data_IF_900128732498
#
_entry.id   IF_900128732498
#
_cell.length_a   1.000
_cell.length_b   1.000
_cell.length_c   1.000
_cell.angle_alpha   90.00
_cell.angle_beta   90.00
_cell.angle_gamma   90.00
#
_symmetry.space_group_name_H-M   'P 1'
#
loop_
_entity.id
_entity.type
_entity.pdbx_description
1 polymer ?
#
# COMPACT_ATOMS: atom_id res chain seq x y z
N UNK A 1 -13.45 11.11 -23.66
CA UNK A 1 -13.08 9.47 -23.34
C UNK A 1 -11.63 10.71 -23.04
N UNK A 2 -11.56 9.87 -21.64
CA UNK A 2 -10.52 10.52 -20.67
C UNK A 2 -9.68 9.08 -20.57
N UNK A 3 -8.70 8.73 -21.20
CA UNK A 3 -7.37 7.78 -21.39
C UNK A 3 -6.57 7.90 -19.86
N UNK A 4 -6.76 7.90 -18.94
CA UNK A 4 -6.26 7.53 -17.50
C UNK A 4 -5.25 6.80 -17.92
N UNK A 5 -4.02 7.16 -17.79
CA UNK A 5 -2.85 6.35 -18.30
C UNK A 5 -2.81 5.16 -17.14
N UNK A 6 -2.29 3.86 -18.08
CA UNK A 6 -2.51 2.82 -17.28
C UNK A 6 -1.80 2.53 -15.37
N UNK A 7 -0.66 3.38 -15.70
CA UNK A 7 -0.13 3.85 -14.78
C UNK A 7 -0.49 4.18 -12.97
N UNK A 8 -1.53 5.19 -13.14
CA UNK A 8 -2.35 5.58 -11.77
C UNK A 8 -3.24 4.29 -10.99
N UNK A 9 -3.94 3.63 -12.28
CA UNK A 9 -4.78 2.34 -12.25
C UNK A 9 -4.14 1.11 -11.54
N UNK A 10 -2.67 1.14 -12.02
CA UNK A 10 -1.84 -0.35 -11.48
C UNK A 10 -1.17 0.43 -10.21
N UNK A 11 -0.87 1.84 -10.10
CA UNK A 11 -0.45 2.38 -8.10
C UNK A 11 -1.93 1.58 -8.00
N UNK A 12 -3.10 2.70 -7.93
CA UNK A 12 -3.84 1.93 -7.29
C UNK A 12 -4.20 0.55 -7.16
N UNK A 13 -4.27 -0.22 -7.58
CA UNK A 13 -4.13 -1.63 -7.44
C UNK A 13 -3.56 -2.23 -6.49
N UNK A 14 -1.45 -1.65 -6.63
CA UNK A 14 -0.74 -1.99 -5.85
C UNK A 14 -1.06 -1.26 -4.41
N UNK A 15 -1.60 -0.15 -4.12
CA UNK A 15 -1.89 0.11 -3.02
C UNK A 15 -2.76 -0.42 -2.33
N UNK A 16 -3.94 -0.81 -3.07
CA UNK A 16 -5.19 -1.97 -2.43
C UNK A 16 -4.32 -3.58 -1.81
N UNK A 17 -3.26 -3.95 -2.82
CA UNK A 17 -2.43 -4.95 -2.13
C UNK A 17 -1.97 -4.95 -1.09
N UNK A 18 -1.12 -3.88 -1.39
CA UNK A 18 -0.27 -3.15 0.36
C UNK A 18 -1.25 -3.18 1.54
N UNK A 19 -1.81 -2.27 1.07
CA UNK A 19 -3.13 -1.95 2.30
C UNK A 19 -3.45 -3.45 3.05
N UNK A 20 -3.76 -4.57 2.25
CA UNK A 20 -3.88 -5.87 3.02
C UNK A 20 -2.85 -6.93 3.31
N UNK A 21 -1.60 -6.42 2.62
CA UNK A 21 -0.54 -7.19 3.12
C UNK A 21 0.18 -6.67 4.50
N UNK A 22 0.58 -5.20 4.40
CA UNK A 22 1.07 -4.79 5.52
C UNK A 22 0.60 -4.99 6.98
N UNK A 23 -0.53 -4.96 7.20
CA UNK A 23 -1.28 -5.38 8.08
C UNK A 23 -1.14 -7.03 8.79
N UNK A 24 -1.22 -7.91 8.06
CA UNK A 24 -0.97 -9.47 7.70
C UNK A 24 0.74 -9.46 8.45
N UNK A 25 1.47 -8.33 7.74
CA UNK A 25 3.08 -8.64 8.15
C UNK A 25 2.88 -7.81 9.73
N UNK A 26 2.55 -6.86 10.04
CA UNK A 26 2.96 -5.93 11.34
C UNK A 26 1.81 -7.36 12.61
N UNK A 27 1.00 -8.23 11.81
CA UNK A 27 0.39 -8.94 12.64
C UNK A 27 1.02 -10.19 13.11
N UNK A 28 1.74 -10.64 12.02
CA UNK A 28 3.05 -11.46 12.65
C UNK A 28 3.82 -11.52 13.00
N UNK A 29 4.26 -9.94 13.41
CA UNK A 29 5.58 -8.87 13.96
C UNK A 29 5.27 -9.20 15.66
N UNK A 30 3.46 -9.17 16.01
CA UNK A 30 3.25 -8.43 17.24
C UNK A 30 2.83 -10.46 17.90
N UNK A 31 2.33 -11.00 16.86
CA UNK A 31 2.26 -12.60 17.25
C UNK A 31 3.25 -12.85 18.68
N UNK A 32 3.59 -13.35 19.29
CA UNK A 32 4.02 -14.19 20.46
C UNK A 32 4.77 -15.00 20.42
N UNK A 33 4.72 -15.86 19.08
CA UNK A 33 5.34 -16.74 17.87
C UNK A 33 6.47 -16.10 17.24
N UNK A 34 6.09 -14.85 17.19
CA UNK A 34 7.63 -14.20 16.72
C UNK A 34 8.90 -14.32 17.14
N UNK A 35 8.74 -14.30 18.60
CA UNK A 35 10.25 -14.48 19.46
C UNK A 35 10.54 -15.85 19.59
N UNK A 36 9.62 -17.07 18.30
CA UNK A 36 10.24 -18.49 18.20
C UNK A 36 11.04 -18.00 17.18
N UNK A 37 10.89 -17.50 16.24
CA UNK A 37 11.64 -17.14 14.93
C UNK A 37 13.12 -16.84 15.20
N UNK A 38 14.04 -17.66 14.53
CA UNK A 38 15.43 -17.08 14.21
C UNK A 38 15.99 -15.49 13.81
N UNK A 39 16.88 -15.13 14.65
CA UNK A 39 17.27 -13.56 14.23
C UNK A 39 17.29 -13.39 12.67
N UNK A 40 17.63 -14.48 11.68
CA UNK A 40 17.93 -13.99 10.68
C UNK A 40 16.07 -14.27 10.03
N UNK A 41 15.18 -14.65 10.38
CA UNK A 41 14.14 -14.82 10.17
C UNK A 41 13.34 -13.63 10.82
N UNK A 42 13.68 -13.13 11.51
CA UNK A 42 13.04 -11.62 12.25
C UNK A 42 13.13 -10.87 11.25
N UNK A 43 14.58 -10.42 11.07
CA UNK A 43 15.26 -9.41 10.18
C UNK A 43 14.80 -9.53 9.04
N UNK A 44 14.31 -10.80 7.71
CA UNK A 44 14.02 -10.84 6.56
C UNK A 44 12.45 -10.60 6.68
N UNK A 45 11.58 -10.41 7.63
CA UNK A 45 10.28 -10.12 7.47
C UNK A 45 10.43 -8.57 8.48
N UNK A 46 11.17 -8.04 8.65
CA UNK A 46 11.11 -6.69 9.00
C UNK A 46 11.89 -5.68 8.07
N UNK A 47 12.69 -6.19 7.18
CA UNK A 47 12.97 -6.08 5.78
C UNK A 47 11.91 -5.96 4.88
N UNK A 48 10.85 -7.00 4.92
CA UNK A 48 10.11 -7.24 3.61
C UNK A 48 8.92 -6.23 4.28
N UNK A 49 8.55 -5.74 5.26
CA UNK A 49 7.79 -4.94 6.32
C UNK A 49 8.09 -3.60 5.62
N UNK A 50 9.58 -3.24 6.11
CA UNK A 50 10.21 -1.87 5.65
C UNK A 50 9.86 -1.42 3.94
N UNK A 51 10.11 -2.15 2.98
CA UNK A 51 10.32 -2.28 1.77
C UNK A 51 8.87 -2.33 1.54
N UNK A 52 7.98 -2.68 2.17
CA UNK A 52 6.47 -2.49 1.67
C UNK A 52 5.56 -1.59 1.71
N UNK A 53 6.26 -1.08 3.84
CA UNK A 53 5.81 0.49 3.58
C UNK A 53 6.37 1.92 2.89
N UNK A 54 8.03 1.34 2.58
CA UNK A 54 8.50 2.46 1.52
C UNK A 54 7.87 2.63 0.09
N UNK A 55 6.98 1.49 -0.77
CA UNK A 55 6.58 1.25 -1.89
C UNK A 55 5.38 1.72 -1.63
N UNK A 56 4.56 1.79 -0.31
CA UNK A 56 3.29 2.51 0.35
C UNK A 56 3.36 3.62 -0.12
N UNK A 57 4.36 4.48 0.29
CA UNK A 57 4.74 5.43 0.66
C UNK A 57 4.78 6.58 -0.79
N UNK A 58 5.86 5.57 -2.05
CA UNK A 58 5.73 6.08 -2.94
C UNK A 58 4.75 6.42 -4.02
N UNK A 59 3.68 5.61 -3.95
CA UNK A 59 2.19 4.97 -4.62
C UNK A 59 1.76 6.30 -4.10
N UNK A 60 1.66 6.36 -2.51
CA UNK A 60 0.89 7.70 -1.81
C UNK A 60 0.88 9.34 -2.39
N UNK A 61 2.28 9.25 -2.74
CA UNK A 61 2.96 10.07 -3.17
C UNK A 61 2.82 10.39 -4.46
N UNK A 62 2.97 9.63 -5.79
CA UNK A 62 2.70 9.38 -6.73
C UNK A 62 1.32 9.59 -7.18
N UNK A 63 0.42 9.45 -6.64
CA UNK A 63 -1.03 9.09 -6.47
C UNK A 63 -2.03 10.83 -6.10
N UNK A 64 -1.00 11.36 -5.10
CA UNK A 64 -1.38 12.96 -4.69
C UNK A 64 -0.71 13.82 -5.34
N UNK A 65 0.60 13.66 -6.09
CA UNK A 65 0.98 14.63 -7.17
C UNK A 65 0.48 14.47 -8.47
N UNK A 66 1.06 13.37 -8.66
CA UNK A 66 0.41 12.92 -10.02
C UNK A 66 -1.39 13.21 -10.57
N UNK A 67 -2.09 12.23 -9.52
CA UNK A 67 -3.53 12.59 -9.81
C UNK A 67 -3.95 13.33 -9.46
N UNK A 68 -3.94 14.31 -8.33
CA UNK A 68 -4.22 15.07 -7.50
C UNK A 68 -5.06 14.42 -6.18
N UNK A 69 -5.04 12.57 -6.35
CA UNK A 69 -5.39 12.14 -5.26
C UNK A 69 -5.75 12.38 -4.09
N UNK A 70 -7.09 13.08 -3.56
CA UNK A 70 -6.46 13.28 -1.63
C UNK A 70 -6.66 11.96 -1.08
N UNK A 71 -6.87 12.18 0.56
CA UNK A 71 -6.96 10.82 1.01
C UNK A 71 -8.64 10.53 1.29
N UNK A 72 -9.17 11.11 0.78
CA UNK A 72 -10.90 11.13 0.61
C UNK A 72 -11.24 10.41 -0.74
N UNK A 73 -10.35 10.75 -2.03
CA UNK A 73 -10.67 10.29 -2.99
C UNK A 73 -9.95 8.72 -3.08
N UNK A 74 -8.49 8.29 -2.18
CA UNK A 74 -8.13 7.39 -1.95
C UNK A 74 -9.20 5.95 -1.37
N UNK A 75 -9.81 7.16 -0.13
CA UNK A 75 -11.02 5.88 0.43
C UNK A 75 -11.97 5.80 -0.43
N UNK A 76 -12.43 6.81 -1.22
CA UNK A 76 -13.49 6.48 -2.32
C UNK A 76 -13.24 5.25 -3.09
N UNK A 77 -12.17 5.26 -4.11
CA UNK A 77 -11.56 4.43 -4.64
C UNK A 77 -11.39 3.08 -4.37
N UNK A 78 -10.67 3.24 -2.77
CA UNK A 78 -10.78 1.75 -1.61
C UNK A 78 -12.38 0.98 -1.84
N UNK A 79 -13.46 2.04 -2.31
CA UNK A 79 -14.38 1.31 -2.00
C UNK A 79 -15.38 1.18 -3.22
N UNK A 80 -14.63 1.13 -4.39
CA UNK A 80 -14.83 0.87 -5.93
C UNK A 80 -15.66 2.50 -6.56
N UNK A 81 -15.57 3.16 -5.74
CA UNK A 81 -16.35 4.67 -6.63
C UNK A 81 -15.32 5.58 -7.13
N UNK A 82 -15.76 5.88 -8.29
CA UNK A 82 -15.00 6.58 -9.29
C UNK A 82 -15.25 7.48 -8.92
N UNK A 83 -13.88 8.34 -8.76
CA UNK A 83 -13.62 9.63 -8.68
C UNK A 83 -13.81 10.31 -10.19
N UNK A 84 -14.99 11.25 -10.05
CA UNK A 84 -14.43 12.53 -11.19
C UNK A 84 -13.44 13.55 -10.31
N UNK A 85 -12.82 13.93 -11.35
CA UNK A 85 -11.31 14.96 -10.94
C UNK A 85 -12.52 16.23 -11.46
N UNK A 86 -12.61 17.53 -11.25
CA UNK A 86 -12.98 18.70 -11.11
C UNK A 86 -11.85 19.20 -12.26
#
# INVERSE_FOLDING_TARGET
MIIKTNAGIEYFNEYLELKQEIPNLVLRKENPQWFYLDEQNQKELEARLEEKVRRMRVIIEYLKYHDGVTAEQLLLLTMGVEVEKR
#
